data_IF_984174994100
#
_entry.id   IF_984174994100
#
_cell.length_a   1.000
_cell.length_b   1.000
_cell.length_c   1.000
_cell.angle_alpha   90.00
_cell.angle_beta   90.00
_cell.angle_gamma   90.00
#
_symmetry.space_group_name_H-M   'P 1'
#
loop_
_entity.id
_entity.type
_entity.pdbx_description
1 polymer ?
#
# COMPACT_ATOMS: atom_id res chain seq x y z
N UNK A 1 2.12 -9.43 2.07
CA UNK A 1 1.66 -10.03 3.14
C UNK A 1 2.58 -8.71 4.14
N UNK A 2 3.64 -9.24 5.24
CA UNK A 2 4.52 -8.61 6.02
C UNK A 2 4.48 -6.82 5.41
N UNK A 3 4.89 -6.11 4.69
CA UNK A 3 4.96 -4.69 4.31
C UNK A 3 3.56 -4.13 4.34
N UNK A 4 2.30 -5.12 3.89
CA UNK A 4 0.88 -4.39 4.25
C UNK A 4 0.46 -3.97 5.42
N UNK A 5 0.89 -5.41 6.27
CA UNK A 5 0.31 -5.64 7.38
C UNK A 5 1.19 -4.73 8.55
N UNK A 6 2.89 -4.26 7.87
CA UNK A 6 3.57 -3.28 9.13
C UNK A 6 3.17 -2.08 9.17
N UNK A 7 2.81 -1.20 7.74
CA UNK A 7 2.18 -0.21 7.26
C UNK A 7 1.02 -0.02 7.99
N UNK A 8 0.23 -0.73 7.82
CA UNK A 8 -1.51 -0.65 8.65
C UNK A 8 -1.24 -0.59 9.53
N UNK A 9 -0.64 -1.35 10.57
CA UNK A 9 -0.06 -1.42 12.35
C UNK A 9 0.74 0.34 12.37
N UNK A 10 1.52 0.56 11.75
CA UNK A 10 1.95 1.72 12.26
C UNK A 10 0.68 2.64 12.05
N UNK A 11 0.17 2.99 11.32
CA UNK A 11 -1.03 3.74 10.48
C UNK A 11 -2.05 3.64 11.27
N UNK A 12 -2.44 2.52 11.87
CA UNK A 12 -4.01 2.58 12.96
C UNK A 12 -4.15 3.70 13.96
N UNK A 13 -4.99 3.97 13.90
CA UNK A 13 -5.65 4.62 14.84
C UNK A 13 -5.10 6.54 14.71
N UNK A 14 -4.42 6.81 13.17
CA UNK A 14 -3.22 8.16 13.10
C UNK A 14 -4.59 8.57 12.59
N UNK A 15 -4.52 9.84 13.20
CA UNK A 15 -5.43 11.53 12.40
C UNK A 15 -4.72 12.20 11.66
N UNK A 16 -4.72 12.21 10.20
CA UNK A 16 -3.83 13.35 9.39
C UNK A 16 -4.36 14.73 9.34
N UNK A 17 -3.20 15.53 9.44
CA UNK A 17 -2.88 16.72 9.63
C UNK A 17 -2.75 17.38 8.35
N UNK A 18 -1.83 16.76 7.48
CA UNK A 18 -1.56 17.24 6.44
C UNK A 18 -1.55 15.91 5.36
N UNK A 19 -1.71 16.57 4.02
CA UNK A 19 -1.54 15.68 3.01
C UNK A 19 0.08 15.25 2.99
N UNK A 20 0.61 13.84 2.52
CA UNK A 20 2.43 13.73 2.47
C UNK A 20 2.37 14.23 0.88
N UNK A 21 3.96 14.77 1.12
CA UNK A 21 5.01 15.07 0.11
C UNK A 21 5.53 13.95 -0.59
N UNK A 22 4.69 13.44 -2.07
CA UNK A 22 5.66 12.27 -2.41
C UNK A 22 7.04 12.17 -2.76
N UNK A 23 7.76 11.35 -1.59
CA UNK A 23 9.41 11.03 -2.06
C UNK A 23 9.53 10.16 -3.22
N UNK A 24 10.42 10.59 -3.69
CA UNK A 24 10.91 10.36 -5.59
C UNK A 24 10.97 8.81 -5.64
N UNK A 25 11.20 7.82 -4.13
CA UNK A 25 11.31 6.53 -4.24
C UNK A 25 9.73 5.61 -4.06
N UNK A 26 9.14 6.34 -3.59
CA UNK A 26 7.64 6.23 -3.93
C UNK A 26 6.97 6.77 -5.01
N UNK A 27 7.33 7.62 -5.55
CA UNK A 27 6.80 8.30 -7.30
C UNK A 27 7.62 6.74 -7.72
N UNK A 28 8.46 6.47 -7.57
CA UNK A 28 9.32 5.24 -8.61
C UNK A 28 8.31 3.85 -8.08
N UNK A 29 8.17 3.72 -6.87
CA UNK A 29 6.84 2.67 -6.97
C UNK A 29 5.62 2.92 -7.59
N UNK A 30 4.72 3.83 -7.22
CA UNK A 30 3.39 4.62 -8.44
C UNK A 30 3.66 4.26 -9.58
N UNK A 31 4.76 4.56 -10.17
CA UNK A 31 5.06 4.27 -11.62
C UNK A 31 5.62 3.09 -12.03
N UNK A 32 5.86 1.98 -11.03
CA UNK A 32 5.90 0.22 -11.32
C UNK A 32 4.84 0.28 -11.16
N UNK A 33 4.03 0.18 -10.84
CA UNK A 33 2.05 -0.44 -10.52
C UNK A 33 1.93 0.34 -11.70
N UNK A 34 1.87 1.75 -12.23
CA UNK A 34 1.50 2.04 -13.58
C UNK A 34 1.69 0.49 -14.79
N UNK A 35 2.59 1.26 -14.43
CA UNK A 35 3.63 -0.31 -15.79
C UNK A 35 2.83 -1.73 -15.00
N UNK A 36 2.32 -2.16 -14.58
CA UNK A 36 2.35 -2.86 -14.30
C UNK A 36 1.15 -3.76 -15.15
N UNK A 37 0.07 -2.68 -15.24
CA UNK A 37 -0.50 -3.23 -15.53
C UNK A 37 -0.45 -3.04 -17.19
N UNK A 38 0.07 -3.05 -18.31
CA UNK A 38 0.27 -3.97 -19.41
C UNK A 38 0.41 -5.38 -19.20
N UNK A 39 1.27 -5.92 -18.28
CA UNK A 39 1.66 -7.35 -18.04
C UNK A 39 0.18 -7.74 -17.66
N UNK A 40 -0.82 -6.96 -16.72
CA UNK A 40 -2.31 -7.80 -16.50
C UNK A 40 -3.08 -7.70 -18.14
N UNK A 41 -2.94 -6.88 -18.60
CA UNK A 41 -3.73 -6.71 -20.23
C UNK A 41 -2.81 -7.99 -21.20
N UNK A 42 -1.67 -8.08 -20.87
CA UNK A 42 -1.33 -9.13 -21.26
C UNK A 42 -1.24 -10.66 -21.33
N UNK A 43 -2.33 -10.76 -20.69
CA UNK A 43 -2.16 -12.26 -19.60
C UNK A 43 -0.88 -12.30 -18.99
N UNK A 44 0.15 -11.57 -18.76
CA UNK A 44 1.49 -12.32 -18.33
C UNK A 44 1.34 -12.06 -16.34
N UNK A 45 0.44 -13.13 -15.98
CA UNK A 45 0.25 -13.00 -14.67
C UNK A 45 1.40 -12.82 -13.69
N UNK A 46 2.61 -13.84 -14.13
CA UNK A 46 3.55 -13.90 -13.16
C UNK A 46 4.47 -12.87 -13.44
N UNK A 47 4.67 -12.11 -14.54
CA UNK A 47 5.35 -10.81 -14.29
C UNK A 47 4.54 -9.93 -13.74
N UNK A 48 3.38 -9.85 -13.94
CA UNK A 48 2.74 -8.42 -13.06
C UNK A 48 3.10 -9.10 -12.05
N UNK A 49 2.54 -10.32 -11.04
CA UNK A 49 2.76 -10.40 -9.39
C UNK A 49 4.31 -10.02 -9.47
N UNK A 50 4.77 -10.69 -10.15
CA UNK A 50 6.69 -10.10 -9.71
C UNK A 50 6.49 -8.43 -9.48
N UNK A 51 6.13 -7.48 -10.65
CA UNK A 51 5.82 -6.02 -10.40
C UNK A 51 5.30 -6.35 -8.92
N UNK A 52 4.27 -6.11 -8.51
CA UNK A 52 3.39 -6.33 -7.33
C UNK A 52 4.17 -6.03 -5.81
N UNK A 53 5.06 -7.35 -6.03
CA UNK A 53 6.14 -7.65 -4.83
C UNK A 53 7.29 -6.93 -4.90
N UNK A 54 7.66 -6.64 -6.22
CA UNK A 54 8.88 -5.49 -6.62
C UNK A 54 8.40 -4.07 -5.60
N UNK A 55 7.21 -3.20 -5.74
CA UNK A 55 6.53 -2.17 -5.59
C UNK A 55 7.00 -2.51 -4.02
N UNK A 56 6.21 -3.83 -3.22
CA UNK A 56 6.19 -4.21 -1.78
C UNK A 56 7.43 -3.84 -1.51
N UNK A 57 8.34 -4.45 -2.13
CA UNK A 57 9.80 -4.59 -1.47
C UNK A 57 10.62 -2.41 -1.37
N UNK A 58 9.57 -2.02 -2.66
CA UNK A 58 10.54 -0.64 -2.44
C UNK A 58 9.78 -0.18 -1.18
N UNK A 59 8.56 -0.37 -1.01
CA UNK A 59 8.04 0.30 0.35
C UNK A 59 8.50 -0.31 1.82
N UNK A 60 9.15 -1.23 1.60
CA UNK A 60 9.60 -1.92 3.15
C UNK A 60 10.62 -1.44 3.38
N UNK A 61 11.61 -0.77 2.28
CA UNK A 61 12.77 -0.86 2.15
C UNK A 61 13.03 0.87 2.85
N UNK A 62 11.96 1.09 2.13
CA UNK A 62 11.59 2.98 2.38
C UNK A 62 11.04 3.32 3.78
N UNK A 63 10.07 2.30 4.27
CA UNK A 63 10.11 2.21 6.16
C UNK A 63 10.94 1.84 6.67
N UNK A 64 12.01 1.12 6.67
CA UNK A 64 13.03 0.71 6.91
C UNK A 64 14.26 1.85 7.07
N UNK A 65 14.27 2.29 6.32
CA UNK A 65 15.41 3.46 6.19
C UNK A 65 15.03 4.40 6.78
N UNK A 66 13.65 4.97 7.05
CA UNK A 66 13.40 6.15 7.67
C UNK A 66 12.60 6.14 9.29
N UNK A 67 12.65 4.41 9.70
CA UNK A 67 12.95 3.99 10.60
C UNK A 67 11.23 4.80 11.99
N UNK A 68 10.54 4.59 11.11
CA UNK A 68 9.41 5.54 11.85
C UNK A 68 8.80 5.35 12.86
N UNK A 69 9.24 4.30 13.90
CA UNK A 69 9.21 3.74 14.76
C UNK A 69 10.15 4.55 16.01
N UNK A 70 11.24 5.77 15.17
CA UNK A 70 12.02 6.14 16.23
C UNK A 70 11.75 7.68 16.19
N UNK A 71 10.73 8.44 15.69
CA UNK A 71 10.10 9.64 15.31
C UNK A 71 8.67 9.34 16.06
N UNK A 72 8.14 10.72 16.42
CA UNK A 72 7.23 11.23 17.30
C UNK A 72 5.88 11.16 16.65
N UNK A 73 5.23 9.88 16.87
CA UNK A 73 3.54 10.03 16.14
C UNK A 73 2.64 11.03 15.86
N UNK A 74 3.31 12.08 16.58
CA UNK A 74 2.38 13.01 16.48
C UNK A 74 3.30 14.02 15.17
N UNK A 75 4.18 13.78 15.29
CA UNK A 75 5.53 14.45 14.15
C UNK A 75 4.90 14.86 12.45
N UNK A 76 4.60 15.83 11.86
CA UNK A 76 4.88 16.11 10.69
C UNK A 76 5.61 14.98 9.67
N UNK A 77 6.73 14.87 10.24
CA UNK A 77 7.49 13.51 9.49
C UNK A 77 6.97 12.23 9.58
N UNK A 78 6.88 12.19 11.10
CA UNK A 78 6.05 10.38 10.85
C UNK A 78 4.64 10.39 10.04
N UNK A 79 3.70 11.70 9.82
CA UNK A 79 2.89 11.27 9.57
C UNK A 79 3.09 11.58 7.49
N UNK A 80 4.56 12.04 6.81
CA UNK A 80 4.91 12.06 6.12
C UNK A 80 5.60 10.68 5.64
N UNK A 81 6.14 10.10 6.61
CA UNK A 81 6.62 8.89 6.18
C UNK A 81 5.57 7.42 5.83
N UNK A 82 4.54 7.42 6.73
CA UNK A 82 3.89 6.85 6.52
C UNK A 82 2.54 7.46 5.87
N UNK A 83 2.40 8.18 5.22
CA UNK A 83 1.31 8.66 4.26
C UNK A 83 2.23 8.00 2.96
N UNK A 84 3.76 8.25 3.03
CA UNK A 84 4.23 7.80 1.78
C UNK A 84 4.05 6.63 1.32
N UNK A 85 3.99 5.66 2.50
CA UNK A 85 4.26 4.34 2.32
C UNK A 85 2.99 3.59 2.50
N UNK A 86 1.17 4.53 3.20
CA UNK A 86 0.00 4.46 2.26
C UNK A 86 -0.05 4.35 0.91
N UNK A 87 0.77 4.83 0.31
CA UNK A 87 0.37 5.15 -1.07
C UNK A 87 0.67 3.75 -1.66
N UNK A 88 1.64 3.08 -1.66
CA UNK A 88 1.88 1.87 -2.08
C UNK A 88 1.11 0.71 -1.72
N UNK A 89 0.73 0.83 -0.43
CA UNK A 89 -0.25 -0.16 0.26
C UNK A 89 -1.31 -0.38 -0.44
N UNK A 90 -2.22 1.58 -0.61
CA UNK A 90 -3.87 2.04 -1.60
C UNK A 90 -3.28 1.66 -3.06
N UNK A 91 -1.90 1.82 -3.79
CA UNK A 91 -1.81 0.94 -5.15
C UNK A 91 -1.86 -0.39 -5.06
N UNK A 92 -1.02 -1.08 -4.10
CA UNK A 92 -1.18 -2.52 -4.37
C UNK A 92 -2.39 -3.19 -3.93
N UNK A 93 -3.16 -2.52 -3.18
CA UNK A 93 -4.55 -2.89 -2.57
C UNK A 93 -5.51 -2.37 -4.32
N UNK A 94 -5.27 -1.77 -4.80
CA UNK A 94 -6.17 -1.67 -6.23
C UNK A 94 -5.40 -2.73 -6.93
N UNK A 95 -4.58 -2.81 -7.02
CA UNK A 95 -3.64 -4.01 -8.33
C UNK A 95 -4.41 -4.91 -8.01
N UNK A 96 -4.12 -5.85 -6.94
CA UNK A 96 -4.38 -6.81 -6.36
C UNK A 96 -6.42 -7.78 -6.64
N UNK A 97 -6.95 -6.41 -6.76
CA UNK A 97 -8.47 -6.71 -6.95
C UNK A 97 -8.57 -7.87 -8.37
N UNK A 98 -7.90 -7.75 -9.02
CA UNK A 98 -8.25 -8.73 -10.24
C UNK A 98 -7.39 -10.36 -10.10
N UNK A 99 -6.33 -9.99 -8.87
CA UNK A 99 -5.96 -11.32 -8.61
C UNK A 99 -6.85 -12.25 -7.37
N UNK A 100 -6.78 -11.55 -6.69
CA UNK A 100 -7.60 -12.06 -4.99
C UNK A 100 -8.37 -11.02 -4.52
N UNK A 101 -9.07 -10.69 -4.87
CA UNK A 101 -10.58 -9.49 -4.59
C UNK A 101 -10.90 -10.26 -3.34
N UNK A 102 -11.07 -10.93 -2.42
CA UNK A 102 -11.04 -10.88 -0.87
C UNK A 102 -10.26 -10.17 0.05
N UNK A 103 -8.59 -10.25 -0.34
CA UNK A 103 -7.55 -9.95 0.22
C UNK A 103 -7.62 -8.46 0.19
N UNK A 104 -8.36 -7.61 -1.25
CA UNK A 104 -8.44 -6.33 -1.73
C UNK A 104 -9.60 -6.01 -1.05
N UNK A 105 -10.93 -6.03 -0.46
CA UNK A 105 -11.70 -6.39 0.45
C UNK A 105 -11.46 -6.14 1.51
N UNK A 106 -10.20 -6.97 1.89
CA UNK A 106 -9.99 -6.80 3.67
C UNK A 106 -8.90 -5.69 3.84
N UNK A 107 -8.67 -5.13 2.76
CA UNK A 107 -7.23 -4.30 2.75
C UNK A 107 -8.35 -2.65 3.19
N UNK A 108 -9.67 -3.00 2.17
CA UNK A 108 -10.43 -1.68 2.17
C UNK A 108 -10.85 -1.44 3.34
N UNK A 109 -11.36 -2.77 3.90
CA UNK A 109 -12.02 -2.40 4.99
C UNK A 109 -10.78 -1.96 6.58
N UNK A 110 -9.42 -2.43 6.43
CA UNK A 110 -8.84 -2.04 7.24
C UNK A 110 -8.07 -0.35 7.09
N UNK A 111 -8.13 0.25 5.98
CA UNK A 111 -7.95 1.29 5.87
C UNK A 111 -8.84 2.31 5.51
N UNK A 112 -10.25 1.77 5.65
CA UNK A 112 -11.33 3.21 6.39
C UNK A 112 -11.50 3.83 4.41
N UNK A 113 -11.51 3.01 3.43
CA UNK A 113 -11.30 3.33 2.22
C UNK A 113 -12.39 2.73 0.92
N UNK A 114 -12.93 3.17 0.40
CA UNK A 114 -13.87 2.79 -0.73
C UNK A 114 -12.36 3.05 -2.00
N UNK A 115 -12.09 1.90 -2.43
CA UNK A 115 -11.06 1.67 -3.68
C UNK A 115 -11.97 0.72 -4.90
N UNK A 116 -11.92 1.78 -5.76
CA UNK A 116 -12.47 2.45 -7.29
C UNK A 116 -11.43 1.08 -8.16
N UNK A 117 -12.56 0.75 -9.23
CA UNK A 117 -11.59 -0.29 -9.65
C UNK A 117 -10.08 0.38 -10.25
N UNK A 118 -8.85 -0.09 -11.06
CA UNK A 118 -8.12 0.39 -11.42
C UNK A 118 -8.50 1.71 -12.86
N UNK A 119 -8.55 2.65 -12.48
CA UNK A 119 -8.50 3.88 -13.32
C UNK A 119 -6.89 4.61 -14.66
N UNK A 120 -7.38 5.15 -15.34
CA UNK A 120 -6.38 5.53 -15.86
C UNK A 120 -5.45 6.68 -15.13
N UNK A 121 -5.74 7.53 -14.12
CA UNK A 121 -5.21 7.96 -13.15
C UNK A 121 -4.56 7.16 -12.01
N UNK A 122 -4.08 6.36 -11.96
CA UNK A 122 -3.57 5.48 -10.72
C UNK A 122 -3.35 6.91 -9.38
N UNK A 123 -2.62 7.50 -10.07
CA UNK A 123 -1.69 8.55 -8.93
C UNK A 123 -2.44 9.34 -8.44
N UNK A 124 -3.29 9.75 -9.18
CA UNK A 124 -4.13 11.07 -8.80
C UNK A 124 -5.29 10.39 -7.54
N UNK A 125 -5.91 9.25 -7.92
CA UNK A 125 -6.56 8.41 -6.97
C UNK A 125 -5.72 7.92 -5.63
N UNK A 126 -4.79 7.19 -5.85
CA UNK A 126 -3.86 6.99 -4.59
C UNK A 126 -3.69 8.28 -3.54
N UNK A 127 -3.11 9.67 -4.23
CA UNK A 127 -2.70 10.55 -3.55
C UNK A 127 -4.17 11.04 -2.67
N UNK A 128 -5.27 11.03 -3.23
CA UNK A 128 -6.79 11.71 -2.56
C UNK A 128 -7.28 10.38 -1.56
N UNK A 129 -6.85 8.94 -2.14
CA UNK A 129 -7.33 8.27 -1.04
C UNK A 129 -6.71 8.46 0.25
N UNK A 130 -5.41 7.99 0.22
CA UNK A 130 -4.68 8.32 1.63
C UNK A 130 -5.33 9.50 2.43
N UNK A 131 -5.29 10.68 2.44
CA UNK A 131 -5.43 11.13 2.83
C UNK A 131 -7.42 11.23 3.83
N UNK A 132 -8.20 10.08 3.23
CA UNK A 132 -9.38 10.00 3.64
C UNK A 132 -8.96 8.19 4.60
N UNK A 133 -7.43 7.70 4.23
CA UNK A 133 -7.54 6.69 4.88
C UNK A 133 -7.96 6.89 6.43
N UNK A 134 -8.19 6.18 7.54
CA UNK A 134 -8.39 5.79 8.78
C UNK A 134 -8.40 4.38 9.02
N UNK A 135 -7.29 4.52 9.17
CA UNK A 135 -6.51 2.75 9.84
C UNK A 135 -7.20 2.20 10.56
N UNK A 136 -8.08 1.16 10.99
CA UNK A 136 -8.65 0.76 11.96
C UNK A 136 -8.58 -0.99 11.58
N UNK A 137 -8.49 -1.80 12.83
CA UNK A 137 -9.30 -3.08 12.76
C UNK A 137 -8.37 -4.39 11.70
N UNK A 138 -6.64 -3.57 12.05
CA UNK A 138 -5.67 -4.16 11.56
C UNK A 138 -5.50 -5.44 11.77
N UNK A 139 -5.56 -6.50 11.28
CA UNK A 139 -5.26 -8.19 10.96
C UNK A 139 -4.51 -8.16 10.28
N UNK A 140 -3.75 -9.63 9.83
CA UNK A 140 -2.74 -10.69 9.25
C UNK A 140 -4.12 -10.76 8.07
N UNK A 141 -3.25 -10.20 6.76
CA UNK A 141 -4.09 -10.48 5.64
C UNK A 141 -4.16 -12.14 5.31
N UNK A 142 -2.64 -12.42 5.31
CA UNK A 142 -2.31 -14.18 5.16
C UNK A 142 -1.69 -14.76 5.94
N UNK A 143 -1.81 -15.98 6.26
CA UNK A 143 -2.08 -17.30 7.26
C UNK A 143 -0.70 -17.87 7.12
N UNK A 144 -0.13 -18.32 7.72
CA UNK A 144 1.27 -19.04 7.39
C UNK A 144 0.50 -20.41 7.01
N UNK A 145 1.00 -21.10 6.40
CA UNK A 145 0.41 -22.23 5.49
C UNK A 145 1.53 -22.95 6.29
N UNK A 146 0.87 -24.27 7.07
CA UNK A 146 0.94 -25.22 7.80
C UNK A 146 1.00 -26.86 7.10
N UNK A 147 2.27 -27.04 6.51
CA UNK A 147 2.20 -28.44 5.66
C UNK A 147 1.55 -29.24 6.82
N UNK A 148 0.25 -29.94 7.24
CA UNK A 148 -0.10 -31.30 7.32
C UNK A 148 1.33 -32.36 7.18
N UNK A 149 1.82 -32.67 8.09
CA UNK A 149 2.45 -34.01 8.66
C UNK A 149 2.11 -35.58 8.40
#
# INVERSE_FOLDING_TARGET
GNFLNRVLTLAKDMTWTQKPVIDASIQQGIRELVAARQHLSACEFKAYVAKLLAVAAIGNKYIDTNKPWTLDRKSAEYQNVIGNALCLVIGIAIAIVPLIPETAIKLQKMLGVSIAQWDEDLTSQIADTVTQAHVEGVAPLFKKLELQQ
#
